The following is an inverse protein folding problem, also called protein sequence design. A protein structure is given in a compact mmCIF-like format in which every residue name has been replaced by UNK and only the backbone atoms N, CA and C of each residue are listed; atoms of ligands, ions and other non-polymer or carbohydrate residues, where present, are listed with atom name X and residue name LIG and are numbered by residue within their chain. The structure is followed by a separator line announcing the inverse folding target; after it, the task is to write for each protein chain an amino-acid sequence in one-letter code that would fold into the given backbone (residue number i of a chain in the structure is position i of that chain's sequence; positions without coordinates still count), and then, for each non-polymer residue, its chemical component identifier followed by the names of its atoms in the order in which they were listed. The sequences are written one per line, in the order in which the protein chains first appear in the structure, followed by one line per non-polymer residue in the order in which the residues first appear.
data_IF_597787704114
#
_entry.id   IF_597787704114
#
_cell.length_a   1.000
_cell.length_b   1.000
_cell.length_c   1.000
_cell.angle_alpha   90.00
_cell.angle_beta   90.00
_cell.angle_gamma   90.00
#
_symmetry.space_group_name_H-M   'P 1'
#
loop_
_entity.id
_entity.type
_entity.pdbx_description
1 polymer ?
#
# COMPACT_ATOMS: atom_id res chain seq x y z
N UNK A 1 -20.59 9.69 -0.12
CA UNK A 1 -19.09 10.51 0.26
C UNK A 1 -18.05 11.31 -0.34
N UNK A 2 -16.40 10.97 0.34
CA UNK A 2 -15.71 11.96 -1.15
C UNK A 2 -15.58 11.76 -1.75
N UNK A 3 -15.80 10.66 -2.44
CA UNK A 3 -15.94 10.71 -4.04
C UNK A 3 -16.98 11.56 -4.91
N UNK A 4 -18.11 11.12 -4.21
CA UNK A 4 -18.99 12.20 -4.72
C UNK A 4 -18.46 13.58 -4.85
N UNK A 5 -17.77 14.09 -3.99
CA UNK A 5 -17.47 15.66 -3.76
C UNK A 5 -16.19 16.28 -4.90
N UNK A 6 -15.19 14.96 -4.94
CA UNK A 6 -14.85 14.59 -5.96
C UNK A 6 -15.03 15.20 -7.41
N UNK A 7 -16.13 13.98 -7.62
CA UNK A 7 -16.74 14.03 -8.68
C UNK A 7 -17.43 15.80 -9.12
N UNK A 8 -18.17 15.63 -8.18
CA UNK A 8 -18.93 17.23 -8.20
C UNK A 8 -17.75 18.33 -8.50
N UNK A 9 -16.45 18.86 -7.40
CA UNK A 9 -15.62 19.75 -8.04
C UNK A 9 -14.89 19.55 -9.03
N UNK A 10 -14.85 18.61 -9.49
CA UNK A 10 -14.16 18.20 -11.08
C UNK A 10 -14.87 18.38 -12.44
N UNK A 11 -16.46 18.03 -11.97
CA UNK A 11 -17.36 18.27 -12.99
C UNK A 11 -17.74 19.75 -13.22
N UNK A 12 -18.12 20.55 -12.00
CA UNK A 12 -18.01 21.93 -11.88
C UNK A 12 -16.60 22.80 -12.34
N UNK A 13 -15.92 22.18 -11.86
CA UNK A 13 -14.76 22.94 -12.66
C UNK A 13 -14.37 22.89 -14.39
N UNK A 14 -14.87 21.53 -15.01
CA UNK A 14 -15.35 21.24 -16.24
C UNK A 14 -15.82 22.23 -16.49
N UNK A 15 -17.18 22.56 -15.86
CA UNK A 15 -17.92 23.13 -17.01
C UNK A 15 -17.91 24.40 -16.93
N UNK A 16 -16.78 25.54 -15.87
CA UNK A 16 -16.94 26.60 -15.60
C UNK A 16 -15.60 26.94 -16.71
N UNK A 17 -14.50 25.89 -16.73
CA UNK A 17 -13.34 26.65 -17.58
C UNK A 17 -12.84 25.49 -18.92
N UNK A 18 -14.00 24.95 -19.44
CA UNK A 18 -13.75 23.93 -20.38
C UNK A 18 -14.72 24.63 -21.98
N UNK A 19 -15.58 25.45 -21.62
CA UNK A 19 -16.85 25.73 -21.90
C UNK A 19 -16.60 25.94 -23.80
N UNK A 20 -15.19 26.63 -24.01
CA UNK A 20 -14.49 27.49 -25.16
C UNK A 20 -13.70 26.69 -25.45
N UNK A 21 -12.86 25.66 -25.58
CA UNK A 21 -12.10 24.87 -25.33
C UNK A 21 -11.78 23.66 -26.75
N UNK A 22 -10.97 23.39 -27.38
CA UNK A 22 -11.15 22.48 -28.15
C UNK A 22 -11.11 21.22 -26.98
N UNK A 23 -11.17 19.87 -28.11
CA UNK A 23 -11.24 18.76 -27.31
C UNK A 23 -9.81 18.40 -26.76
N UNK A 24 -9.09 18.44 -27.37
CA UNK A 24 -7.42 18.59 -26.72
C UNK A 24 -7.31 18.87 -25.53
N UNK A 25 -7.65 20.24 -25.67
CA UNK A 25 -7.07 20.86 -24.35
C UNK A 25 -8.57 20.94 -23.23
N UNK A 26 -9.53 20.03 -23.34
CA UNK A 26 -10.76 19.92 -22.21
C UNK A 26 -9.92 18.26 -22.40
N UNK A 27 -9.44 17.72 -22.73
CA UNK A 27 -8.93 16.46 -21.89
C UNK A 27 -7.53 16.46 -20.97
N UNK A 28 -6.91 17.82 -21.61
CA UNK A 28 -5.85 17.60 -21.03
C UNK A 28 -6.18 18.48 -19.34
N UNK A 29 -7.22 19.09 -19.64
CA UNK A 29 -7.58 20.26 -18.15
C UNK A 29 -8.46 19.11 -17.19
N UNK A 30 -9.15 18.24 -18.15
CA UNK A 30 -10.02 17.09 -17.49
C UNK A 30 -8.74 16.37 -16.55
N UNK A 31 -7.87 15.58 -16.97
CA UNK A 31 -6.33 15.01 -16.75
C UNK A 31 -6.22 15.69 -15.08
N UNK A 32 -5.70 17.07 -15.71
CA UNK A 32 -5.00 18.05 -14.22
C UNK A 32 -6.13 18.12 -13.62
N UNK A 33 -6.89 18.40 -13.56
CA UNK A 33 -8.16 18.49 -12.30
C UNK A 33 -8.62 17.35 -11.80
N UNK A 34 -8.43 16.08 -12.04
CA UNK A 34 -8.94 14.93 -11.75
C UNK A 34 -7.74 14.40 -10.70
N UNK A 35 -6.54 14.48 -11.62
CA UNK A 35 -5.74 13.75 -10.81
C UNK A 35 -4.94 14.74 -9.47
N UNK A 36 -5.07 16.22 -9.94
CA UNK A 36 -4.72 17.26 -9.00
C UNK A 36 -5.74 17.19 -7.52
N UNK A 37 -7.23 16.91 -8.05
CA UNK A 37 -8.05 16.46 -6.78
C UNK A 37 -7.56 15.80 -5.79
N UNK A 38 -7.01 14.27 -6.52
CA UNK A 38 -6.82 12.96 -5.66
C UNK A 38 -5.55 13.42 -5.29
N UNK A 39 -4.36 14.04 -5.11
CA UNK A 39 -2.98 14.59 -5.05
C UNK A 39 -3.83 15.26 -3.89
N UNK A 40 -4.70 16.22 -3.67
CA UNK A 40 -4.59 17.46 -2.28
C UNK A 40 -5.70 16.01 -1.22
N UNK A 41 -6.59 15.43 -1.89
CA UNK A 41 -7.56 14.57 -1.68
C UNK A 41 -6.16 13.47 -0.76
N UNK A 42 -5.30 12.86 -0.89
CA UNK A 42 -4.46 12.28 -0.39
C UNK A 42 -3.22 12.82 0.56
N UNK A 43 -3.66 14.11 0.93
CA UNK A 43 -3.14 14.82 2.06
C UNK A 43 -3.73 14.52 3.40
N UNK A 44 -5.13 14.03 3.35
CA UNK A 44 -5.88 14.15 3.82
C UNK A 44 -6.20 12.71 4.79
N UNK A 45 -6.69 12.91 6.14
CA UNK A 45 -6.34 11.51 6.95
C UNK A 45 -7.90 10.48 6.46
N UNK A 46 -8.80 10.42 5.63
CA UNK A 46 -9.26 9.84 5.07
C UNK A 46 -9.43 9.10 3.86
N UNK A 47 -8.07 8.78 2.97
CA UNK A 47 -7.81 9.00 1.70
C UNK A 47 -7.50 7.26 1.74
N UNK A 48 -8.06 6.72 0.74
CA UNK A 48 -8.29 5.17 0.54
C UNK A 48 -7.97 4.68 -0.38
N UNK A 49 -8.26 5.05 -2.03
CA UNK A 49 -8.49 4.47 -2.81
C UNK A 49 -8.45 6.17 -3.79
N UNK A 50 -8.03 5.54 -5.08
CA UNK A 50 -7.52 6.69 -6.30
C UNK A 50 -8.58 5.97 -7.51
N UNK A 51 -8.84 6.34 -8.31
CA UNK A 51 -9.17 5.87 -9.36
C UNK A 51 -8.45 5.28 -10.20
N UNK A 52 -6.97 5.51 -10.71
CA UNK A 52 -6.45 4.36 -10.89
C UNK A 52 -6.88 2.92 -10.33
N UNK A 53 -6.76 2.89 -9.05
CA UNK A 53 -6.95 1.54 -8.25
C UNK A 53 -8.27 0.13 -8.90
N UNK A 54 -8.84 1.27 -9.55
CA UNK A 54 -10.09 0.69 -10.14
C UNK A 54 -9.80 -0.49 -11.32
N UNK A 55 -8.24 -0.88 -11.77
CA UNK A 55 -7.89 -0.94 -12.70
C UNK A 55 -7.11 -2.76 -12.24
N UNK A 56 -6.73 -2.23 -11.07
CA UNK A 56 -6.20 -3.31 -10.13
C UNK A 56 -6.89 -4.53 -8.96
N UNK A 57 -6.42 -5.48 -8.79
CA UNK A 57 -4.97 -6.47 -9.94
C UNK A 57 -5.08 -6.83 -11.29
N UNK A 58 -6.44 -6.56 -11.67
CA UNK A 58 -6.91 -7.43 -12.93
C UNK A 58 -5.97 -6.77 -14.38
N UNK A 59 -6.07 -5.65 -14.70
CA UNK A 59 -5.57 -5.23 -15.86
C UNK A 59 -3.87 -4.59 -15.82
N UNK A 60 -3.00 -5.66 -15.30
CA UNK A 60 -1.48 -5.94 -15.25
C UNK A 60 -1.03 -5.06 -16.57
N UNK A 61 -1.44 -5.25 -17.65
CA UNK A 61 -0.83 -4.88 -18.95
C UNK A 61 -0.97 -3.19 -18.72
N UNK A 62 -2.42 -2.45 -18.21
CA UNK A 62 -2.48 -1.85 -18.24
C UNK A 62 -1.61 -0.68 -17.04
N UNK A 63 -2.06 -1.66 -16.11
CA UNK A 63 -0.55 -1.10 -14.63
C UNK A 63 0.15 -0.74 -15.01
N UNK A 64 1.24 -1.32 -15.79
CA UNK A 64 2.68 -0.99 -16.23
C UNK A 64 2.90 0.30 -16.05
N UNK A 65 2.14 1.19 -16.82
CA UNK A 65 2.62 2.86 -16.96
C UNK A 65 2.80 3.56 -15.85
N UNK A 66 2.37 3.03 -14.54
CA UNK A 66 2.16 3.59 -12.96
C UNK A 66 3.88 3.62 -12.63
N UNK A 67 5.02 2.54 -13.14
CA UNK A 67 6.25 2.39 -13.39
C UNK A 67 6.63 3.95 -13.60
N UNK A 68 5.62 5.24 -14.42
CA UNK A 68 6.57 6.19 -15.13
C UNK A 68 6.10 7.27 -14.11
N UNK A 69 4.85 7.40 -13.97
CA UNK A 69 4.71 8.70 -12.77
C UNK A 69 3.49 8.08 -11.40
N UNK A 70 3.62 7.16 -11.24
CA UNK A 70 2.93 6.74 -10.49
C UNK A 70 1.44 6.03 -10.68
N UNK A 71 0.55 5.72 -9.65
CA UNK A 71 -0.91 5.79 -9.55
C UNK A 71 -1.66 6.56 -10.51
N UNK A 72 -1.06 8.12 -10.44
CA UNK A 72 -1.60 9.22 -11.47
C UNK A 72 -1.71 9.30 -12.22
N UNK A 73 -0.67 8.28 -12.98
CA UNK A 73 -0.52 7.87 -14.57
C UNK A 73 -1.93 7.15 -14.93
N UNK A 74 -2.64 5.93 -14.18
CA UNK A 74 -3.40 5.56 -14.42
C UNK A 74 -4.72 6.45 -14.56
N UNK A 75 -4.81 6.96 -13.11
CA UNK A 75 -5.95 7.68 -13.06
C UNK A 75 -5.81 9.11 -14.37
N UNK A 76 -4.93 9.57 -14.76
CA UNK A 76 -4.47 10.36 -16.08
C UNK A 76 -5.28 9.87 -17.51
N UNK A 77 -4.85 8.65 -17.38
CA UNK A 77 -5.12 7.45 -19.07
C UNK A 77 -6.38 6.90 -18.92
N UNK A 78 -6.98 6.72 -17.80
CA UNK A 78 -8.63 6.54 -17.37
C UNK A 78 -9.51 7.87 -17.83
N UNK A 79 -8.99 8.88 -17.21
CA UNK A 79 -9.83 10.16 -17.49
C UNK A 79 -9.63 11.12 -19.26
N UNK A 80 -8.74 10.82 -19.96
CA UNK A 80 -8.20 10.73 -20.82
C UNK A 80 -9.28 9.86 -21.75
N UNK A 81 -8.74 8.56 -21.56
CA UNK A 81 -10.23 7.59 -22.69
C UNK A 81 -11.46 7.79 -22.72
N UNK A 82 -12.16 8.27 -20.90
CA UNK A 82 -13.48 8.33 -21.05
C UNK A 82 -13.46 9.85 -21.48
N UNK A 83 -12.77 10.99 -21.49
CA UNK A 83 -12.79 12.08 -21.81
C UNK A 83 -12.88 11.85 -23.58
N UNK A 84 -12.68 11.29 -24.06
CA UNK A 84 -12.39 11.31 -25.61
C UNK A 84 -13.60 10.29 -26.09
N UNK A 85 -13.89 9.11 -25.16
CA UNK A 85 -15.21 8.41 -25.71
C UNK A 85 -16.81 9.38 -25.24
N UNK A 86 -16.49 10.73 -24.15
CA UNK A 86 -17.81 11.27 -24.29
C UNK A 86 -17.75 12.45 -25.14
N UNK A 87 -16.81 12.99 -25.88
CA UNK A 87 -16.39 13.54 -27.32
C UNK A 87 -17.06 12.89 -28.29
N UNK A 88 -16.65 11.34 -28.55
CA UNK A 88 -17.10 10.47 -29.31
C UNK A 88 -19.07 10.35 -29.64
N UNK A 89 -19.57 10.89 -28.00
CA UNK A 89 -21.14 10.87 -28.15
C UNK A 89 -21.61 11.95 -28.64
N UNK A 90 -20.86 13.14 -28.11
CA UNK A 90 -21.09 14.27 -28.23
C UNK A 90 -21.07 15.27 -29.70
N UNK A 91 -20.23 14.37 -30.51
CA UNK A 91 -20.04 15.34 -31.75
C UNK A 91 -21.02 14.71 -32.86
N UNK A 92 -21.06 15.29 -33.75
CA UNK A 92 -22.58 15.10 -34.71
C UNK A 92 -22.20 14.72 -35.98
N UNK A 93 -20.74 14.84 -36.60
CA UNK A 93 -20.21 14.33 -37.69
C UNK A 93 -19.71 12.78 -37.54
N UNK A 94 -19.49 11.86 -38.78
CA UNK A 94 -18.95 10.84 -38.54
C UNK A 94 -17.36 10.76 -38.73
N UNK A 95 -16.99 12.09 -39.46
CA UNK A 95 -15.66 12.28 -39.20
C UNK A 95 -14.60 13.01 -38.25
N UNK A 96 -15.14 13.38 -37.23
CA UNK A 96 -15.00 13.81 -36.02
C UNK A 96 -15.37 12.78 -34.70
N UNK A 97 -16.51 11.75 -35.12
CA UNK A 97 -16.39 11.00 -33.81
C UNK A 97 -15.27 9.71 -34.71
N UNK A 98 -14.58 9.25 -35.87
CA UNK A 98 -13.95 8.15 -35.96
C UNK A 98 -12.45 9.09 -35.72
N UNK A 99 -11.70 10.10 -35.51
CA UNK A 99 -11.01 11.13 -35.21
C UNK A 99 -10.97 10.97 -33.53
N UNK A 100 -11.31 10.94 -33.26
CA UNK A 100 -11.22 10.58 -31.53
C UNK A 100 -11.44 8.91 -30.87
N UNK A 101 -12.22 8.62 -31.69
CA UNK A 101 -11.59 7.03 -31.98
C UNK A 101 -10.65 6.34 -31.41
N UNK A 102 -10.08 6.89 -32.96
CA UNK A 102 -8.74 6.74 -33.50
C UNK A 102 -7.81 7.04 -32.63
N UNK A 103 -7.69 8.25 -31.85
CA UNK A 103 -7.34 8.83 -30.82
C UNK A 103 -7.33 8.29 -29.35
N UNK A 104 -8.67 7.37 -28.76
CA UNK A 104 -8.63 6.73 -27.75
C UNK A 104 -8.07 5.13 -27.93
N UNK A 105 -8.22 5.01 -28.96
CA UNK A 105 -8.11 3.33 -29.59
C UNK A 105 -6.27 3.36 -29.36
N UNK A 106 -5.70 4.57 -30.20
CA UNK A 106 -4.09 4.70 -30.21
C UNK A 106 -3.45 4.84 -29.17
N UNK A 107 -4.43 6.17 -27.41
CA UNK A 107 -3.93 5.72 -26.83
C UNK A 107 -3.87 4.19 -25.91
N UNK A 108 -4.87 3.86 -25.74
CA UNK A 108 -5.27 2.48 -25.39
C UNK A 108 -3.67 1.47 -25.70
N UNK A 109 -4.14 1.74 -26.87
CA UNK A 109 -2.53 0.47 -28.08
C UNK A 109 -1.23 0.93 -27.36
N UNK A 110 -0.94 2.31 -27.39
CA UNK A 110 0.16 2.89 -26.47
C UNK A 110 0.48 2.32 -24.99
N UNK A 111 -0.21 2.44 -24.40
CA UNK A 111 -0.48 2.09 -23.05
C UNK A 111 -0.16 0.58 -22.74
N UNK A 112 -1.06 -0.17 -23.73
CA UNK A 112 -0.74 -1.56 -23.92
C UNK A 112 0.66 -2.17 -24.18
N UNK A 113 0.69 -1.47 -25.43
CA UNK A 113 2.35 -1.89 -26.14
C UNK A 113 3.29 -1.33 -24.90
N UNK A 114 2.89 -0.61 -24.29
CA UNK A 114 4.28 -0.45 -23.38
C UNK A 114 4.58 -1.49 -22.06
N UNK A 115 3.15 -1.79 -21.70
CA UNK A 115 3.25 -2.75 -20.74
C UNK A 115 3.15 -4.10 -21.43
N UNK A 116 2.80 -4.69 -22.37
CA UNK A 116 3.66 -5.87 -23.21
C UNK A 116 5.18 -5.43 -23.01
N UNK A 117 5.86 -4.49 -23.23
CA UNK A 117 7.28 -4.42 -23.47
C UNK A 117 8.19 -4.49 -22.23
N UNK A 118 6.87 -4.08 -20.96
CA UNK A 118 8.04 -3.98 -19.38
C UNK A 118 7.78 -5.30 -19.26
N UNK A 119 7.14 -6.05 -19.40
CA UNK A 119 6.49 -7.48 -19.07
C UNK A 119 7.00 -8.47 -19.70
N UNK A 120 7.63 -8.48 -20.91
CA UNK A 120 8.75 -9.44 -21.50
C UNK A 120 9.55 -9.96 -21.27
N UNK A 121 10.28 -9.05 -20.34
CA UNK A 121 11.30 -9.28 -19.25
C UNK A 121 11.32 -10.40 -18.55
N UNK A 122 12.01 -11.60 -18.59
CA UNK A 122 12.30 -12.11 -17.27
C UNK A 122 12.77 -11.57 -15.78
N UNK A 123 11.63 -10.78 -15.53
CA UNK A 123 11.97 -9.99 -14.34
C UNK A 123 11.86 -10.84 -12.69
N UNK A 124 11.60 -11.74 -13.14
CA UNK A 124 11.39 -12.86 -12.09
C UNK A 124 12.81 -13.17 -11.63
N UNK A 125 13.87 -13.27 -12.61
CA UNK A 125 14.98 -13.59 -12.07
C UNK A 125 16.05 -12.36 -11.93
N UNK A 126 16.02 -11.36 -12.72
CA UNK A 126 16.66 -10.12 -12.81
C UNK A 126 16.64 -8.86 -11.64
N UNK A 127 16.86 -9.69 -10.81
CA UNK A 127 17.37 -9.11 -9.91
C UNK A 127 19.12 -8.81 -9.66
N UNK A 128 20.19 -8.90 -8.91
CA UNK A 128 21.71 -9.24 -8.17
C UNK A 128 21.48 -10.87 -8.06
N UNK A 129 20.16 -11.40 -8.56
CA UNK A 129 20.36 -13.14 -7.74
C UNK A 129 20.15 -13.12 -7.01
N UNK A 130 20.03 -12.80 -5.73
CA UNK A 130 19.70 -12.65 -3.86
C UNK A 130 18.29 -13.38 -4.14
N UNK A 131 18.00 -14.59 -3.65
CA UNK A 131 16.77 -14.66 -3.38
C UNK A 131 16.37 -14.93 -2.14
N UNK A 132 15.25 -15.47 -1.46
CA UNK A 132 15.07 -15.49 -0.25
C UNK A 132 13.60 -15.98 0.04
N UNK A 133 13.78 -17.37 0.75
CA UNK A 133 12.90 -17.85 0.97
C UNK A 133 11.49 -17.27 2.05
N UNK A 134 10.68 -16.48 1.57
CA UNK A 134 9.87 -15.64 2.50
C UNK A 134 8.49 -16.63 2.85
N UNK A 135 8.66 -17.14 4.58
CA UNK A 135 6.82 -17.88 4.89
C UNK A 135 6.11 -16.71 5.47
N UNK A 136 4.84 -16.81 4.88
CA UNK A 136 4.00 -15.97 5.55
C UNK A 136 2.82 -16.98 6.75
N UNK A 137 2.60 -16.28 7.49
CA UNK A 137 1.94 -16.41 8.58
C UNK A 137 0.33 -16.00 8.51
N UNK A 138 -1.09 -16.13 8.55
CA UNK A 138 -1.71 -15.64 8.29
C UNK A 138 -2.76 -16.26 9.41
N UNK A 139 -2.62 -15.55 10.54
CA UNK A 139 -3.08 -15.97 11.72
C UNK A 139 -4.64 -16.39 12.44
N UNK A 140 -5.68 -15.73 11.36
CA UNK A 140 -7.03 -15.61 11.48
C UNK A 140 -7.55 -16.23 12.82
N UNK A 141 -7.15 -14.63 13.66
CA UNK A 141 -7.42 -14.17 15.04
C UNK A 141 -8.99 -13.51 15.19
N UNK A 142 -9.66 -13.83 15.41
CA UNK A 142 -11.08 -12.98 15.41
C UNK A 142 -10.69 -11.77 16.67
N UNK A 143 -10.52 -10.41 16.01
CA UNK A 143 -10.62 -8.91 16.61
C UNK A 143 -11.34 -8.74 17.94
N UNK A 144 -12.69 -9.94 17.97
CA UNK A 144 -13.15 -9.70 19.53
C UNK A 144 -12.88 -10.38 20.30
N UNK A 145 -11.33 -11.01 20.47
CA UNK A 145 -10.69 -11.84 21.25
C UNK A 145 -9.78 -11.28 21.08
N UNK A 146 -9.60 -10.49 20.16
CA UNK A 146 -7.50 -9.56 21.05
C UNK A 146 -7.15 -8.88 22.18
N UNK A 147 -8.40 -8.28 23.24
CA UNK A 147 -7.98 -8.04 24.50
C UNK A 147 -8.23 -8.90 25.20
N UNK A 148 -8.67 -10.20 24.81
CA UNK A 148 -9.48 -11.22 26.33
C UNK A 148 -8.13 -12.28 26.17
N UNK A 149 -7.51 -13.38 27.59
CA UNK A 149 -6.83 -13.88 27.77
C UNK A 149 -6.65 -15.16 26.49
N UNK A 150 -7.93 -15.81 26.19
CA UNK A 150 -8.28 -16.95 25.66
C UNK A 150 -7.65 -16.48 24.08
N UNK A 151 -7.80 -15.56 23.93
CA UNK A 151 -7.52 -14.90 22.91
C UNK A 151 -5.93 -15.03 22.60
N UNK A 152 -5.13 -14.21 23.10
CA UNK A 152 -3.80 -14.06 23.30
C UNK A 152 -3.46 -15.73 23.20
N UNK A 153 -4.09 -16.59 23.73
CA UNK A 153 -3.32 -17.80 23.61
C UNK A 153 -3.61 -19.17 22.61
N UNK A 154 -4.50 -18.53 21.76
CA UNK A 154 -4.82 -18.72 20.45
C UNK A 154 -3.94 -18.10 19.37
N UNK A 155 -3.26 -16.68 19.46
CA UNK A 155 -2.78 -16.41 18.72
C UNK A 155 -1.32 -16.45 19.10
N UNK A 156 -0.96 -16.83 20.14
CA UNK A 156 0.81 -17.39 20.16
C UNK A 156 0.53 -18.86 19.71
N UNK A 157 0.00 -19.65 19.99
CA UNK A 157 -0.58 -20.82 19.87
C UNK A 157 -0.33 -21.04 17.99
N UNK A 158 -1.26 -20.24 17.26
CA UNK A 158 -1.01 -20.35 15.75
C UNK A 158 0.17 -19.46 15.31
N UNK A 159 0.55 -18.67 15.49
CA UNK A 159 1.91 -18.21 15.57
C UNK A 159 2.96 -18.89 15.29
N UNK A 160 3.38 -19.59 16.78
CA UNK A 160 4.19 -20.95 16.69
C UNK A 160 4.22 -21.72 16.03
N UNK A 161 3.05 -22.69 15.76
CA UNK A 161 2.76 -23.20 14.70
C UNK A 161 3.21 -23.14 13.94
N UNK A 162 2.85 -21.71 13.17
CA UNK A 162 2.66 -21.44 11.95
C UNK A 162 4.72 -21.02 11.57
N UNK A 163 5.51 -20.84 12.66
CA UNK A 163 6.83 -20.23 12.34
C UNK A 163 7.24 -21.42 12.38
N UNK A 164 7.00 -22.49 12.90
CA UNK A 164 7.55 -23.94 13.62
C UNK A 164 7.72 -25.23 12.35
N UNK A 165 6.71 -24.99 11.47
CA UNK A 165 5.87 -25.34 10.60
C UNK A 165 6.82 -24.74 9.09
N UNK A 166 6.88 -23.48 9.37
CA UNK A 166 7.77 -23.17 8.27
C UNK A 166 9.21 -22.80 8.08
N UNK A 167 9.47 -22.96 9.31
CA UNK A 167 10.95 -22.85 10.07
C UNK A 167 11.58 -24.22 8.93
N UNK A 168 10.59 -25.42 9.29
CA UNK A 168 11.10 -26.61 9.20
C UNK A 168 10.81 -26.92 7.69
N UNK A 169 10.46 -26.00 6.61
CA UNK A 169 10.33 -25.68 5.35
C UNK A 169 11.03 -25.31 4.78
N UNK A 170 12.13 -24.48 5.83
CA UNK A 170 13.23 -23.89 5.00
C UNK A 170 12.81 -22.67 4.98
N UNK A 171 12.23 -22.01 5.41
CA UNK A 171 12.27 -20.40 5.30
C UNK A 171 13.60 -19.79 5.78
N UNK A 172 13.78 -18.50 5.18
CA UNK A 172 15.35 -17.71 5.34
C UNK A 172 14.71 -16.73 6.19
N UNK A 173 13.22 -16.71 5.87
CA UNK A 173 12.68 -14.85 6.71
C UNK A 173 11.15 -15.54 6.87
N UNK A 174 10.39 -15.23 8.25
CA UNK A 174 8.83 -15.50 8.43
C UNK A 174 8.35 -13.82 8.31
N UNK A 175 7.19 -13.95 8.38
CA UNK A 175 6.37 -12.34 8.29
C UNK A 175 5.34 -13.00 8.93
N UNK A 176 4.68 -12.34 10.22
CA UNK A 176 3.51 -12.22 11.23
C UNK A 176 2.59 -10.95 10.46
N UNK A 177 1.43 -10.68 10.64
CA UNK A 177 0.46 -9.54 10.12
C UNK A 177 0.89 -8.47 11.33
N UNK A 178 0.02 -7.34 10.90
CA UNK A 178 -0.07 -6.61 11.90
C UNK A 178 -0.57 -6.89 13.12
N UNK A 179 0.04 -6.46 14.42
CA UNK A 179 -0.78 -6.74 15.94
C UNK A 179 -0.52 -8.10 15.92
N UNK A 180 0.06 -9.26 15.45
CA UNK A 180 0.20 -10.47 16.21
C UNK A 180 -0.02 -10.81 17.13
N UNK A 181 0.98 -10.55 17.73
CA UNK A 181 1.28 -10.50 19.10
C UNK A 181 1.08 -9.62 19.73
N UNK A 182 -0.18 -9.07 20.32
CA UNK A 182 -0.60 -7.43 20.83
C UNK A 182 -0.07 -7.49 22.41
N UNK A 183 1.02 -7.42 22.73
CA UNK A 183 2.15 -6.80 23.56
C UNK A 183 3.42 -5.82 23.45
N UNK A 184 3.23 -5.16 24.25
CA UNK A 184 4.54 -4.44 23.81
C UNK A 184 5.69 -5.07 24.04
N UNK A 185 6.53 -4.59 22.91
CA UNK A 185 7.76 -5.17 22.69
C UNK A 185 8.84 -4.13 22.31
N UNK A 186 9.69 -4.26 22.94
CA UNK A 186 10.73 -5.88 23.72
C UNK A 186 10.53 -6.25 25.13
N UNK A 187 9.63 -6.03 25.70
CA UNK A 187 9.38 -6.06 27.26
C UNK A 187 8.95 -7.74 27.39
N UNK A 188 9.36 -8.02 28.13
CA UNK A 188 9.45 -9.69 28.55
C UNK A 188 7.91 -9.81 28.92
N UNK A 189 7.07 -11.21 27.73
CA UNK A 189 5.73 -11.48 28.53
C UNK A 189 6.14 -12.80 28.62
N UNK A 190 5.74 -12.98 29.93
CA UNK A 190 5.46 -14.89 29.77
C UNK A 190 4.83 -15.36 28.83
N UNK A 191 3.55 -14.91 28.40
CA UNK A 191 2.22 -15.42 27.57
C UNK A 191 3.12 -15.48 26.22
N UNK A 192 3.91 -15.07 25.90
CA UNK A 192 4.67 -15.16 24.69
C UNK A 192 6.13 -15.94 24.48
N UNK A 193 6.31 -17.08 25.60
CA UNK A 193 7.45 -17.26 25.57
C UNK A 193 7.47 -18.66 24.90
N UNK A 194 6.26 -19.51 24.26
CA UNK A 194 6.50 -20.64 23.24
C UNK A 194 7.24 -19.85 22.19
N UNK A 195 6.20 -18.41 21.85
CA UNK A 195 6.93 -18.16 20.54
C UNK A 195 8.33 -18.23 20.40
N UNK A 196 8.78 -17.35 21.49
CA UNK A 196 10.17 -16.70 21.62
C UNK A 196 11.19 -18.13 21.59
N UNK A 197 10.54 -19.50 22.38
CA UNK A 197 11.57 -20.60 22.85
C UNK A 197 11.80 -20.84 21.11
N UNK A 198 10.46 -20.82 20.21
CA UNK A 198 10.18 -21.57 19.15
C UNK A 198 11.02 -20.74 17.94
N UNK A 199 11.28 -19.68 18.61
CA UNK A 199 12.19 -18.50 17.54
C UNK A 199 13.71 -18.98 18.11
N UNK A 200 14.04 -19.06 19.19
CA UNK A 200 15.23 -19.34 19.71
C UNK A 200 16.18 -20.64 18.87
N UNK A 201 14.98 -21.98 18.86
CA UNK A 201 14.96 -23.24 18.63
C UNK A 201 15.61 -23.04 16.59
N UNK A 202 14.84 -22.79 16.36
CA UNK A 202 15.04 -22.49 14.81
C UNK A 202 15.76 -21.50 14.27
N UNK A 203 15.93 -20.83 14.85
CA UNK A 203 16.96 -19.22 14.34
C UNK A 203 16.54 -18.43 13.02
N UNK A 204 15.35 -18.73 12.55
CA UNK A 204 14.86 -18.25 11.49
C UNK A 204 14.57 -16.61 11.93
N UNK A 205 15.31 -15.65 11.22
CA UNK A 205 14.49 -14.27 11.37
C UNK A 205 12.81 -14.06 11.24
N UNK A 206 12.25 -13.30 12.25
CA UNK A 206 11.14 -12.94 11.75
C UNK A 206 10.38 -11.74 11.96
N UNK A 207 9.44 -11.35 11.11
CA UNK A 207 9.06 -9.88 11.44
C UNK A 207 7.64 -9.95 12.23
N UNK A 208 8.00 -9.96 13.50
CA UNK A 208 6.50 -10.30 14.11
C UNK A 208 6.05 -8.63 14.48
N UNK A 209 4.73 -8.49 14.07
CA UNK A 209 3.84 -7.50 14.09
C UNK A 209 3.64 -7.10 15.88
N UNK A 210 3.86 -6.05 16.36
CA UNK A 210 3.43 -5.51 17.49
C UNK A 210 3.53 -4.45 18.40
N UNK A 211 3.13 -3.84 19.83
CA UNK A 211 3.25 -2.83 20.09
C UNK A 211 4.72 -2.37 20.31
N UNK A 212 4.91 -1.08 19.55
CA UNK A 212 6.53 -0.75 20.47
C UNK A 212 6.41 0.48 21.46
N UNK A 213 7.09 1.34 22.25
CA UNK A 213 7.50 1.84 22.92
C UNK A 213 8.44 3.64 22.03
N UNK A 214 7.10 4.38 22.09
CA UNK A 214 7.64 5.89 21.53
C UNK A 214 9.01 6.05 21.87
N UNK A 215 9.88 6.17 20.63
CA UNK A 215 11.78 6.56 20.69
C UNK A 215 11.59 8.26 21.30
N UNK A 216 10.31 9.00 21.10
CA UNK A 216 10.33 10.42 21.12
C UNK A 216 9.79 10.69 22.34
N UNK A 217 9.24 9.79 23.45
CA UNK A 217 9.01 10.42 24.81
C UNK A 217 9.65 10.21 25.60
N UNK A 218 10.18 10.32 26.37
CA UNK A 218 11.30 10.34 27.12
C UNK A 218 10.86 9.94 28.83
N UNK A 219 9.75 9.43 28.56
CA UNK A 219 8.74 9.18 29.62
C UNK A 219 8.54 7.62 29.40
N UNK A 220 8.98 6.92 29.20
CA UNK A 220 8.24 5.15 28.62
C UNK A 220 7.99 4.96 29.85
N UNK A 221 7.23 5.33 30.67
CA UNK A 221 6.23 5.35 31.96
C UNK A 221 5.11 5.41 31.86
N UNK A 222 4.40 5.73 30.50
CA UNK A 222 3.12 6.14 29.83
C UNK A 222 2.71 4.94 29.35
N UNK A 223 1.74 4.36 30.16
CA UNK A 223 1.06 2.99 29.41
C UNK A 223 0.14 3.67 28.76
N UNK A 224 -0.38 4.91 28.09
CA UNK A 224 -0.80 4.87 26.81
C UNK A 224 -0.18 5.28 25.63
N UNK A 225 0.89 5.42 25.59
CA UNK A 225 1.91 6.04 24.47
C UNK A 225 2.77 4.62 24.35
N UNK A 226 2.32 3.96 23.15
CA UNK A 226 2.91 2.97 22.09
C UNK A 226 2.54 3.09 20.20
N UNK A 227 3.32 2.75 20.14
CA UNK A 227 3.20 2.17 18.75
C UNK A 227 3.05 1.17 17.81
N UNK A 228 2.68 1.18 16.89
CA UNK A 228 1.89 0.02 15.98
C UNK A 228 3.21 -0.24 15.02
N UNK A 229 3.96 -1.36 15.40
CA UNK A 229 5.12 -1.80 15.44
C UNK A 229 5.19 -3.38 14.23
N UNK A 230 6.50 -3.49 13.36
CA UNK A 230 6.90 -3.82 13.30
C UNK A 230 8.38 -4.06 13.64
N UNK A 231 8.62 -5.84 13.83
CA UNK A 231 10.26 -5.86 15.00
C UNK A 231 10.52 -7.09 13.69
N UNK A 232 11.99 -6.57 13.15
CA UNK A 232 12.92 -7.69 13.09
C UNK A 232 13.35 -8.71 13.89
N UNK A 233 13.55 -9.50 14.30
CA UNK A 233 13.50 -10.43 15.73
C UNK A 233 14.56 -11.62 14.80
N UNK A 234 16.01 -11.75 15.27
CA UNK A 234 16.85 -12.84 15.30
C UNK A 234 16.45 -13.99 16.29
N UNK A 235 17.15 -15.10 16.07
CA UNK A 235 16.96 -16.36 16.97
C UNK A 235 17.77 -15.95 18.26
N UNK A 236 18.59 -14.67 18.69
CA UNK A 236 19.09 -14.79 20.14
C UNK A 236 18.23 -13.46 20.61
N UNK A 237 16.96 -12.99 20.25
CA UNK A 237 16.46 -12.16 21.12
C UNK A 237 16.68 -10.61 20.63
N UNK A 238 17.59 -10.35 19.93
CA UNK A 238 18.06 -9.64 19.44
C UNK A 238 17.06 -8.79 18.26
N UNK A 239 16.90 -7.60 18.31
CA UNK A 239 16.28 -6.58 17.36
C UNK A 239 16.40 -6.60 16.50
N UNK A 240 16.98 -6.84 14.91
CA UNK A 240 17.81 -6.10 14.07
C UNK A 240 17.15 -5.15 13.24
N UNK A 241 15.99 -4.33 13.11
CA UNK A 241 15.32 -3.58 13.02
C UNK A 241 13.69 -3.65 13.40
N UNK A 242 13.16 -2.18 13.39
CA UNK A 242 11.89 -2.08 13.71
C UNK A 242 11.41 -0.81 12.72
N UNK A 243 10.22 -0.91 12.28
CA UNK A 243 9.41 0.23 11.68
C UNK A 243 7.88 0.59 12.48
N UNK A 244 7.65 1.76 12.55
CA UNK A 244 7.06 1.93 13.68
C UNK A 244 5.80 2.85 12.27
N UNK A 245 4.48 2.19 12.28
CA UNK A 245 3.43 2.77 11.68
C UNK A 245 3.46 4.67 11.48
N UNK A 246 3.73 5.14 10.14
CA UNK A 246 3.55 6.24 10.13
C UNK A 246 2.10 6.73 9.40
N UNK A 247 1.05 6.37 8.50
CA UNK A 247 -0.03 6.27 8.24
C UNK A 247 -1.05 6.00 9.51
N UNK A 248 -1.67 6.61 10.70
CA UNK A 248 -2.25 6.10 11.16
C UNK A 248 -3.69 6.16 11.10
N UNK A 249 -5.21 4.88 11.15
CA UNK A 249 -6.03 4.80 11.08
C UNK A 249 -7.10 5.90 11.35
N UNK A 250 -7.87 6.93 11.29
CA UNK A 250 -8.51 7.59 11.92
C UNK A 250 -9.66 7.54 12.75
N UNK A 251 -9.69 7.43 13.52
CA UNK A 251 -10.65 7.06 14.81
C UNK A 251 -10.50 5.66 15.65
N UNK A 252 -9.83 5.14 14.55
CA UNK A 252 -9.10 3.94 14.96
C UNK A 252 -8.05 3.56 15.45
N UNK A 253 -7.03 4.76 15.55
CA UNK A 253 -5.70 4.49 16.58
C UNK A 253 -5.11 6.10 16.60
N UNK A 254 -6.11 7.05 16.60
CA UNK A 254 -6.17 8.19 16.76
C UNK A 254 -7.30 9.53 16.49
N UNK A 255 -7.25 10.38 17.45
CA UNK A 255 -8.39 11.28 16.87
C UNK A 255 -8.17 12.34 16.08
N UNK A 256 -8.78 12.39 15.01
CA UNK A 256 -8.27 13.69 14.15
C UNK A 256 -9.26 14.81 14.40
N UNK A 257 -8.47 16.08 14.19
CA UNK A 257 -8.87 17.22 14.97
C UNK A 257 -9.33 17.34 16.68
N UNK A 258 -8.08 17.08 17.32
CA UNK A 258 -8.83 16.29 18.66
C UNK A 258 -8.68 17.95 19.70
N UNK A 259 -8.62 18.84 19.19
CA UNK A 259 -9.08 20.18 20.36
C UNK A 259 -10.63 20.48 19.46
N UNK A 260 -11.43 19.73 18.11
CA UNK A 260 -12.90 20.18 18.20
C UNK A 260 -13.46 19.21 18.45
N UNK A 261 -12.90 18.15 18.08
CA UNK A 261 -13.94 16.78 17.77
C UNK A 261 -13.62 15.84 19.14
N UNK A 262 -12.52 15.84 20.13
CA UNK A 262 -12.03 15.11 20.70
C UNK A 262 -13.04 14.69 21.55
N UNK A 263 -13.99 15.48 22.46
CA UNK A 263 -14.91 14.93 23.66
C UNK A 263 -15.99 13.98 22.72
N UNK A 264 -16.46 14.90 21.26
CA UNK A 264 -17.69 13.54 20.64
C UNK A 264 -16.98 12.78 20.01
N UNK A 265 -15.94 12.27 19.22
CA UNK A 265 -15.09 11.07 19.25
C UNK A 265 -14.82 10.54 20.05
N UNK A 266 -14.19 10.77 21.47
CA UNK A 266 -14.22 9.48 22.58
C UNK A 266 -15.25 8.79 23.13
N UNK A 267 -16.25 9.32 22.71
CA UNK A 267 -17.36 8.74 22.82
C UNK A 267 -17.92 7.51 22.16
N UNK A 268 -17.30 7.89 20.91
CA UNK A 268 -17.36 6.48 19.79
C UNK A 268 -16.71 5.66 19.55
N UNK A 269 -15.01 6.17 20.11
CA UNK A 269 -13.72 5.46 19.88
C UNK A 269 -13.91 4.42 20.67
N UNK A 270 -13.45 2.97 20.53
CA UNK A 270 -12.84 2.24 21.65
C UNK A 270 -11.82 2.25 22.16
N UNK A 271 -10.44 3.14 21.65
CA UNK A 271 -9.66 3.71 22.05
C UNK A 271 -9.16 3.66 23.37
N UNK A 272 -8.42 2.90 24.24
CA UNK A 272 -8.11 2.88 25.70
C UNK A 272 -6.50 3.57 25.68
N UNK A 273 -6.01 3.98 24.58
CA UNK A 273 -4.76 4.87 24.50
C UNK A 273 -4.73 5.37 23.03
N UNK A 274 -3.72 6.27 22.59
CA UNK A 274 -3.70 6.92 21.42
C UNK A 274 -2.19 6.01 21.38
N UNK A 275 -2.01 5.29 19.98
CA UNK A 275 -1.20 5.49 19.10
C UNK A 275 -0.23 6.48 18.76
N UNK A 276 0.96 6.56 18.76
CA UNK A 276 2.33 7.37 18.22
C UNK A 276 2.65 7.40 16.78
N UNK A 277 2.68 8.17 15.94
CA UNK A 277 2.85 7.73 14.27
C UNK A 277 4.49 7.79 14.19
N UNK A 278 5.17 6.70 13.71
CA UNK A 278 6.38 6.48 13.48
C UNK A 278 6.91 7.53 12.51
N UNK A 279 8.09 8.06 12.38
CA UNK A 279 8.80 8.95 11.53
C UNK A 279 8.45 8.57 10.12
N UNK A 280 8.55 9.64 9.40
CA UNK A 280 8.05 9.44 7.66
C UNK A 280 9.54 8.93 6.89
N UNK A 281 10.64 9.45 7.72
CA UNK A 281 11.79 9.09 6.82
C UNK A 281 12.50 7.86 7.84
N UNK A 282 11.79 6.76 8.07
CA UNK A 282 12.12 5.40 8.55
C UNK A 282 13.04 4.47 7.66
N UNK A 283 14.12 4.03 7.55
CA UNK A 283 14.71 3.28 6.99
C UNK A 283 15.45 2.20 8.00
N UNK A 284 14.53 0.54 7.37
CA UNK A 284 15.27 -0.41 7.81
C UNK A 284 15.92 -1.20 7.10
N UNK A 285 16.92 -1.34 7.79
CA UNK A 285 17.92 -2.41 7.00
C UNK A 285 18.21 -3.62 7.52
N UNK A 286 18.48 -4.92 6.94
CA UNK A 286 18.14 -5.88 7.41
C UNK A 286 19.40 -6.68 6.91
N UNK A 287 19.56 -8.16 6.97
CA UNK A 287 20.82 -9.26 6.75
C UNK A 287 20.11 -9.11 5.17
N UNK A 288 19.27 -9.12 4.50
CA UNK A 288 19.47 -8.56 2.99
C UNK A 288 19.74 -8.02 2.50
N UNK A 289 19.90 -6.49 3.05
CA UNK A 289 20.13 -5.34 2.51
C UNK A 289 18.08 -4.61 3.16
N UNK A 290 18.52 -3.07 2.71
CA UNK A 290 17.41 -2.42 2.90
C UNK A 290 15.63 -2.88 2.45
N UNK A 291 14.69 -3.03 3.15
CA UNK A 291 13.60 -3.29 3.05
C UNK A 291 12.79 -2.17 2.91
N UNK A 292 11.60 -2.31 2.16
CA UNK A 292 10.38 -1.37 2.22
C UNK A 292 9.68 -1.86 3.35
N UNK A 293 9.08 -1.13 3.89
CA UNK A 293 8.33 -1.34 4.93
C UNK A 293 7.29 -0.69 4.89
N UNK A 294 5.35 -1.42 5.11
CA UNK A 294 4.54 -0.56 5.20
C UNK A 294 3.65 -1.24 6.44
N UNK A 295 2.38 -0.57 6.86
CA UNK A 295 1.47 -1.31 8.07
C UNK A 295 -0.17 -0.91 7.57
N UNK A 296 -0.58 -1.95 7.30
CA UNK A 296 -2.15 -1.63 6.95
C UNK A 296 -2.29 -0.83 6.02
N UNK A 297 -2.91 0.49 6.58
CA UNK A 297 -3.33 1.38 6.25
C UNK A 297 -2.81 1.87 4.88
N UNK A 298 -1.38 2.26 4.95
CA UNK A 298 -0.27 2.80 4.59
C UNK A 298 -0.05 2.17 3.44
N UNK A 299 -0.36 1.00 2.55
CA UNK A 299 -0.58 0.59 1.41
C UNK A 299 -0.98 1.59 0.30
N UNK A 300 -2.66 2.52 0.92
CA UNK A 300 -2.85 3.51 -0.06
C UNK A 300 -2.17 4.40 -0.04
N UNK A 301 -1.01 4.66 0.57
CA UNK A 301 -0.46 5.53 0.35
C UNK A 301 1.05 5.67 -0.24
N UNK A 302 1.70 5.56 -1.49
CA UNK A 302 2.13 5.37 -2.45
C UNK A 302 3.81 6.47 -2.00
N UNK A 303 3.50 7.23 -1.49
CA UNK A 303 4.79 8.24 -0.95
C UNK A 303 5.71 7.74 -0.34
N UNK A 304 5.26 6.64 1.08
CA UNK A 304 6.31 6.52 1.91
C UNK A 304 6.81 5.27 1.42
N UNK A 305 6.12 4.16 0.33
CA UNK A 305 6.86 3.13 -0.46
C UNK A 305 8.06 4.00 -1.48
N UNK A 306 7.35 4.41 -1.80
CA UNK A 306 8.57 5.49 -3.14
C UNK A 306 9.51 5.90 -2.04
N UNK A 307 9.70 6.77 -1.04
CA UNK A 307 10.50 7.04 -0.79
C UNK A 307 11.68 6.01 -0.29
N UNK A 308 11.12 4.98 0.49
CA UNK A 308 12.21 3.73 1.03
C UNK A 308 12.59 3.13 0.07
N UNK A 309 11.82 2.88 -1.35
CA UNK A 309 12.41 2.39 -2.80
C UNK A 309 13.31 2.92 -3.17
N UNK A 310 13.61 4.53 -3.40
CA UNK A 310 14.57 5.56 -3.64
C UNK A 310 15.72 5.35 -3.18
N UNK A 311 15.53 4.98 -1.47
CA UNK A 311 16.85 5.23 -0.44
C UNK A 311 17.08 3.41 -0.79
N UNK A 312 16.98 2.92 -1.23
CA UNK A 312 17.91 1.53 -1.93
C UNK A 312 16.81 0.25 -1.49
N UNK A 313 15.53 0.40 -0.94
CA UNK A 313 14.64 -1.18 -0.64
C UNK A 313 14.57 -1.69 -1.63
N UNK A 314 14.74 -2.99 -1.48
CA UNK A 314 14.66 -4.30 -2.22
C UNK A 314 13.68 -5.02 -2.65
N UNK A 315 12.82 -5.08 -1.21
CA UNK A 315 11.76 -5.91 -1.15
C UNK A 315 10.28 -4.77 -0.25
N UNK A 316 9.62 -5.60 -0.70
CA UNK A 316 8.33 -4.75 -0.02
C UNK A 316 7.58 -5.40 0.97
N UNK A 317 7.82 -5.25 2.01
CA UNK A 317 6.83 -6.16 3.19
C UNK A 317 6.00 -5.45 3.93
N UNK A 318 4.43 -5.88 3.68
CA UNK A 318 2.92 -5.54 4.07
C UNK A 318 2.82 -6.40 5.13
N UNK A 319 1.95 -5.68 6.49
CA UNK A 319 1.54 -6.25 7.17
C UNK A 319 0.61 -5.70 8.04
N UNK A 320 -0.47 -6.01 7.60
CA UNK A 320 -2.01 -5.49 8.05
C UNK A 320 -2.65 -6.80 8.91
N UNK A 321 -4.18 -6.01 9.60
CA UNK A 321 -4.90 -6.49 10.28
C UNK A 321 -6.22 -6.16 9.36
N UNK A 322 -6.95 -7.05 8.69
CA UNK A 322 -8.07 -6.74 8.61
C UNK A 322 -9.40 -7.21 9.29
N UNK A 323 -9.28 -7.97 10.00
CA UNK A 323 -10.73 -8.12 11.25
C UNK A 323 -11.26 -7.33 11.35
N UNK A 324 -11.49 -5.92 11.67
CA UNK A 324 -12.12 -4.78 11.50
C UNK A 324 -13.06 -4.39 10.20
N UNK A 325 -12.56 -4.92 9.20
CA UNK A 325 -13.37 -4.73 7.83
C UNK A 325 -14.00 -5.58 7.29
N UNK A 326 -14.95 -5.30 6.42
CA UNK A 326 -15.84 -6.13 5.39
C UNK A 326 -14.67 -6.66 4.50
N UNK A 327 -14.74 -7.94 3.90
CA UNK A 327 -13.79 -8.63 3.03
C UNK A 327 -13.51 -8.25 1.19
N UNK A 328 -14.44 -6.90 1.20
CA UNK A 328 -14.22 -6.39 -0.11
C UNK A 328 -13.09 -5.52 0.57
N UNK A 329 -12.58 -4.70 1.71
CA UNK A 329 -12.23 -4.04 2.11
C UNK A 329 -10.45 -4.87 1.65
N UNK A 330 -10.30 -6.28 1.91
CA UNK A 330 -9.05 -6.88 1.64
C UNK A 330 -8.79 -6.75 0.41
N UNK A 331 -9.47 -7.40 -0.52
CA UNK A 331 -9.59 -6.90 -2.02
C UNK A 331 -8.68 -5.96 -2.25
N UNK A 332 -9.36 -4.79 -1.46
CA UNK A 332 -8.70 -3.52 -2.34
C UNK A 332 -7.58 -3.02 -1.49
N UNK A 333 -7.15 -3.68 -0.48
CA UNK A 333 -5.77 -3.72 0.43
C UNK A 333 -5.10 -4.39 -1.14
N UNK A 334 -5.05 -6.07 -1.24
CA UNK A 334 -4.53 -6.53 -2.33
C UNK A 334 -4.35 -5.74 -3.88
N UNK A 335 -5.37 -5.14 -4.11
CA UNK A 335 -5.22 -3.96 -4.99
C UNK A 335 -4.44 -2.60 -5.00
N UNK A 336 -4.01 -2.39 -3.85
CA UNK A 336 -3.16 -1.66 -3.51
C UNK A 336 -1.49 -2.08 -3.81
N UNK A 337 -1.37 -3.02 -3.16
CA UNK A 337 -0.35 -3.64 -2.90
C UNK A 337 0.17 -4.71 -4.53
N UNK A 338 -0.81 -4.72 -5.29
CA UNK A 338 -0.10 -5.15 -6.81
C UNK A 338 0.40 -3.63 -7.26
N UNK A 339 -0.45 -2.51 -6.83
CA UNK A 339 0.07 -1.12 -7.68
C UNK A 339 1.55 -0.92 -6.57
N UNK A 340 1.30 -0.85 -5.50
CA UNK A 340 3.22 -0.75 -5.11
C UNK A 340 4.06 -1.37 -5.82
N UNK A 341 4.03 -2.96 -5.85
CA UNK A 341 4.97 -4.11 -6.08
C UNK A 341 5.24 -3.37 -7.68
N UNK A 342 4.11 -2.98 -8.75
CA UNK A 342 4.53 -2.32 -10.17
C UNK A 342 5.30 -1.03 -10.02
N UNK A 343 4.59 0.03 -9.28
CA UNK A 343 5.53 0.93 -8.97
C UNK A 343 6.47 0.90 -9.03
N UNK A 344 7.18 0.28 -7.77
CA UNK A 344 8.36 0.27 -7.26
C UNK A 344 9.36 -0.85 -7.98
N UNK A 345 8.72 -1.32 -8.77
CA UNK A 345 9.51 -2.92 -9.41
C UNK A 345 10.09 -3.60 -8.61
N UNK A 346 9.45 -3.98 -7.49
CA UNK A 346 9.87 -4.67 -6.28
C UNK A 346 8.89 -5.99 -6.13
N UNK A 347 9.44 -7.02 -5.75
CA UNK A 347 8.54 -8.34 -4.99
C UNK A 347 7.66 -7.46 -3.65
N UNK A 348 6.63 -7.96 -3.48
CA UNK A 348 5.84 -7.84 -2.23
C UNK A 348 5.06 -9.01 -1.92
N UNK A 349 5.93 -8.94 -0.32
CA UNK A 349 5.03 -9.96 0.35
C UNK A 349 4.60 -9.30 1.28
N UNK A 350 3.01 -9.68 1.42
CA UNK A 350 1.84 -9.43 2.70
C UNK A 350 1.48 -10.07 3.29
N UNK A 351 1.43 -10.32 4.53
CA UNK A 351 0.99 -10.81 5.83
C UNK A 351 -0.21 -10.09 6.22
N UNK A 352 -1.61 -10.95 6.39
CA UNK A 352 -2.40 -9.98 6.63
C UNK A 352 -2.92 -11.50 8.00
N UNK A 353 -3.98 -11.04 9.22
CA UNK A 353 -4.65 -11.65 10.22
C UNK A 353 -5.31 -12.37 9.68
N UNK A 354 -7.00 -11.67 9.41
CA UNK A 354 -8.01 -12.28 8.45
C UNK A 354 -8.30 -11.99 6.88
N UNK A 355 -7.44 -10.96 6.53
CA UNK A 355 -7.78 -10.82 5.04
C UNK A 355 -6.77 -11.28 3.82
N UNK A 356 -6.58 -10.90 2.44
CA UNK A 356 -5.77 -11.77 1.64
C UNK A 356 -4.19 -11.49 1.95
N UNK A 357 -3.67 -12.50 2.83
CA UNK A 357 -2.34 -12.51 2.39
C UNK A 357 -1.55 -13.24 0.86
N UNK A 358 -0.39 -12.23 0.59
CA UNK A 358 0.03 -12.77 -0.87
C UNK A 358 1.22 -12.42 -1.22
N UNK A 359 1.83 -12.83 -2.14
CA UNK A 359 2.60 -12.57 -2.42
C UNK A 359 2.87 -11.88 -4.32
N UNK A 360 2.99 -11.29 -4.58
CA UNK A 360 3.33 -10.03 -5.69
C UNK A 360 4.40 -10.14 -6.25
N UNK A 361 4.13 -10.40 -7.89
CA UNK A 361 5.90 -10.26 -8.62
C UNK A 361 5.96 -8.52 -8.50
N UNK A 362 7.13 -8.09 -9.32
CA UNK A 362 7.32 -6.81 -9.75
C UNK A 362 6.49 -6.16 -10.91
N UNK A 363 6.30 -7.31 -11.42
CA UNK A 363 4.78 -6.89 -12.71
C UNK A 363 3.36 -7.07 -12.44
N UNK A 364 3.10 -7.02 -10.95
CA UNK A 364 1.89 -7.32 -10.13
C UNK A 364 1.14 -8.59 -10.39
N UNK A 365 1.73 -9.46 -10.83
CA UNK A 365 1.51 -10.72 -10.81
C UNK A 365 1.36 -11.70 -9.53
N UNK A 366 0.10 -11.65 -9.03
CA UNK A 366 -0.27 -13.03 -7.54
C UNK A 366 0.40 -13.92 -7.67
N UNK A 367 1.08 -14.01 -7.64
CA UNK A 367 2.19 -15.82 -7.57
C UNK A 367 1.42 -16.49 -6.46
N UNK A 368 0.94 -16.06 -5.13
CA UNK A 368 -0.09 -16.66 -4.35
C UNK A 368 -0.83 -15.90 -3.97
N UNK A 369 -2.08 -16.10 -3.53
CA UNK A 369 -2.91 -15.60 -2.20
C UNK A 369 -3.73 -16.55 -1.40
N UNK A 370 -3.83 -16.35 -0.25
CA UNK A 370 -4.33 -16.83 0.37
C UNK A 370 -6.16 -16.48 0.72
N UNK A 371 -7.37 -17.49 1.17
CA UNK A 371 -8.31 -17.00 1.38
C UNK A 371 -8.53 -16.40 2.77
N UNK A 372 -9.76 -15.81 2.41
CA UNK A 372 -10.04 -14.60 3.55
C UNK A 372 -10.41 -15.30 4.81
N UNK A 373 -10.43 -14.90 6.11
CA UNK A 373 -10.79 -15.60 7.53
C UNK A 373 -10.41 -17.03 7.69
N UNK A 374 -9.34 -18.00 7.28
CA UNK A 374 -8.61 -18.72 7.36
C UNK A 374 -7.06 -18.44 8.13
N UNK A 375 -6.75 -19.60 8.76
CA UNK A 375 -5.54 -20.14 9.19
C UNK A 375 -4.57 -20.40 8.05
N UNK A 376 -3.77 -19.59 7.57
CA UNK A 376 -2.61 -20.10 6.46
C UNK A 376 -1.07 -19.91 6.74
N UNK A 377 -0.30 -21.04 6.12
CA UNK A 377 0.74 -20.72 6.43
C UNK A 377 1.55 -20.87 4.34
N UNK A 378 2.15 -20.16 4.30
CA UNK A 378 2.65 -20.20 2.71
C UNK A 378 4.11 -20.14 2.80
N UNK A 379 5.01 -20.27 2.12
CA UNK A 379 6.31 -20.25 1.89
C UNK A 379 6.25 -20.58 0.10
N UNK A 380 7.28 -19.04 0.17
CA UNK A 380 7.22 -18.62 -1.31
C UNK A 380 8.85 -18.32 -1.58
N UNK A 381 9.67 -18.53 -2.70
CA UNK A 381 10.95 -17.95 -3.35
C UNK A 381 10.68 -16.10 -3.90
N UNK A 382 11.41 -15.31 -2.83
CA UNK A 382 11.47 -13.86 -3.55
C UNK A 382 12.41 -13.57 -3.83
N UNK A 383 12.99 -12.35 -4.74
CA UNK A 383 13.68 -12.15 -5.39
C UNK A 383 14.51 -10.71 -5.48
N UNK A 384 15.16 -10.28 -4.28
CA UNK A 384 15.74 -8.66 -3.93
C UNK A 384 16.14 -7.84 -5.49
N UNK A 385 15.53 -6.96 -5.92
CA UNK A 385 15.50 -6.11 -6.94
C UNK A 385 15.93 -4.48 -6.81
N UNK A 386 17.33 -4.40 -7.09
CA UNK A 386 17.75 -2.79 -6.63
C UNK A 386 17.01 -1.66 -8.03
N UNK A 387 16.39 -2.44 -9.08
CA UNK A 387 16.04 -1.70 -9.80
C UNK A 387 15.55 -0.28 -9.88
N UNK A 388 15.33 1.05 -10.19
CA UNK A 388 14.16 2.23 -10.29
C UNK A 388 13.50 2.54 -11.23
N UNK A 389 12.32 2.78 -10.76
CA UNK A 389 11.39 2.86 -12.17
C UNK A 389 11.43 4.77 -12.34
N UNK A 390 10.84 5.35 -13.13
CA UNK A 390 10.72 6.79 -13.43
C UNK A 390 10.40 7.41 -12.39
N UNK A 391 9.27 6.70 -11.48
CA UNK A 391 8.21 7.01 -10.35
C UNK A 391 9.10 7.17 -9.62
N UNK A 392 9.84 5.95 -9.37
CA UNK A 392 10.67 6.04 -7.46
C UNK A 392 11.79 7.12 -8.28
N UNK A 393 12.43 7.92 -9.12
CA UNK A 393 13.18 8.71 -9.23
C UNK A 393 12.40 10.10 -9.23
N UNK A 394 11.53 10.56 -9.98
CA UNK A 394 11.16 11.46 -9.99
C UNK A 394 9.79 11.61 -9.37
N UNK A 395 9.39 10.72 -9.06
CA UNK A 395 7.63 11.08 -8.19
C UNK A 395 6.29 10.75 -9.21
N UNK A 396 5.42 11.54 -8.69
CA UNK A 396 4.68 11.99 -9.28
C UNK A 396 4.74 13.23 -10.34
N UNK A 397 5.69 13.06 -11.19
CA UNK A 397 5.66 14.34 -12.21
C UNK A 397 4.89 15.13 -13.23
N UNK A 398 3.80 13.68 -13.23
CA UNK A 398 3.04 13.75 -14.68
C UNK A 398 1.95 15.02 -14.15
N UNK A 399 1.32 14.56 -13.08
CA UNK A 399 0.53 15.44 -12.50
C UNK A 399 0.93 16.69 -12.27
N UNK A 400 1.81 17.96 -11.40
CA UNK A 400 2.40 18.85 -12.22
C UNK A 400 2.61 19.37 -13.48
N UNK A 401 3.12 18.77 -14.22
CA UNK A 401 3.05 19.04 -15.75
C UNK A 401 1.51 19.04 -16.41
N UNK A 402 0.66 18.42 -16.00
CA UNK A 402 -0.73 18.40 -16.68
C UNK A 402 -1.19 19.79 -16.17
N UNK A 403 -0.92 20.17 -14.52
CA UNK A 403 -1.92 21.15 -14.22
C UNK A 403 -1.18 22.50 -14.73
N UNK A 404 0.58 22.64 -15.06
CA UNK A 404 1.09 23.84 -15.84
C UNK A 404 0.79 23.83 -17.57
N UNK A 405 0.43 22.62 -17.93
CA UNK A 405 -0.23 22.92 -19.44
C UNK A 405 -1.63 22.94 -19.65
N UNK A 406 -2.42 22.86 -18.25
CA UNK A 406 -3.44 23.46 -18.07
C UNK A 406 -3.66 24.76 -17.77
N UNK A 407 -2.80 24.88 -17.31
CA UNK A 407 -3.16 26.89 -16.90
C UNK A 407 -2.40 28.00 -17.88
N UNK A 408 -1.55 27.76 -18.82
CA UNK A 408 -1.00 27.78 -19.69
C UNK A 408 -1.79 27.78 -21.12
N UNK A 409 -2.69 26.76 -21.25
CA UNK A 409 -3.97 26.66 -22.20
C UNK A 409 -4.96 27.70 -21.56
N UNK A 410 -4.89 27.76 -20.62
CA UNK A 410 -6.12 28.84 -20.10
C UNK A 410 -5.91 29.96 -20.45
N UNK A 411 -4.53 30.50 -19.85
CA UNK A 411 -3.82 32.05 -20.02
C UNK A 411 -3.64 32.82 -21.03
N UNK A 412 -3.54 31.49 -22.58
CA UNK A 412 -3.48 31.86 -24.13
C UNK A 412 -4.18 31.88 -24.59
N UNK A 413 -5.72 32.56 -24.14
CA UNK A 413 -6.94 32.19 -24.45
C UNK A 413 -7.90 33.82 -23.78
N UNK A 414 -7.20 33.78 -22.89
CA UNK A 414 -7.63 35.58 -22.08
C UNK A 414 -6.51 36.45 -22.51
#
# INVERSE_FOLDING_TARGET
GWGAVLSGLWAGGMSLFTQKLNVTSRVIIACAMFSGLEIVWSWGPLYWTALGFTQSPHDLLLLQISRISGQQTMTAAIVAINGLFAEILLHRTWAERRRYAIAAISLLIAIAGYGAWEMQGDRMASGNGQAIKSGIIQGNFPNALTVKPKGWEIAVNNYTNGYEKLAQSGAEMIVTPETAISFLYPNYDARREPFDLAVKKYRVPVWLGGFGTTRNHPNAEDPNNYTNSLFLIDGSDKILGQYDKVRLVPVGEYIPFKPLLGNLIRRLSPLRGEVDAGSSEQLVDTPWGRFIVGICYESAYPATFRFQSAAGGRLILSASNNSHFASYMSAQHHAQDVARAIESDRWAVRATNTGYSGFVDPNGRTVWLSDVNTYETHLETVYLRDTKTLYVLWGDWLTPLLCVTSIAIYSCRH
#
